data_IF_060235759540
#
_entry.id   IF_060235759540
#
_cell.length_a   1.000
_cell.length_b   1.000
_cell.length_c   1.000
_cell.angle_alpha   90.00
_cell.angle_beta   90.00
_cell.angle_gamma   90.00
#
_symmetry.space_group_name_H-M   'P 1'
#
loop_
_entity.id
_entity.type
_entity.pdbx_description
1 polymer ?
#
# COMPACT_ATOMS: atom_id res chain seq x y z
N UNK A 1 12.79 -5.92 -14.06
CA UNK A 1 13.05 -7.92 -14.59
C UNK A 1 13.98 -7.73 -13.74
N UNK A 2 13.87 -9.69 -13.70
CA UNK A 2 14.70 -10.15 -13.12
C UNK A 2 16.48 -10.36 -13.96
N UNK A 3 17.46 -9.79 -13.22
CA UNK A 3 19.11 -9.96 -13.81
C UNK A 3 19.47 -11.75 -13.63
N UNK A 4 19.74 -11.65 -15.09
CA UNK A 4 20.52 -13.42 -15.36
C UNK A 4 21.29 -13.75 -14.00
N UNK A 5 22.03 -12.80 -12.84
CA UNK A 5 23.02 -12.95 -12.27
C UNK A 5 22.57 -12.74 -10.97
N UNK A 6 21.33 -12.52 -10.97
CA UNK A 6 20.34 -12.83 -9.60
C UNK A 6 19.67 -14.07 -9.52
N UNK A 7 19.53 -14.74 -10.70
CA UNK A 7 19.19 -16.32 -10.69
C UNK A 7 20.33 -17.18 -10.65
N UNK A 8 21.56 -17.01 -11.32
CA UNK A 8 22.59 -17.71 -10.81
C UNK A 8 22.99 -17.60 -9.31
N UNK A 9 22.95 -16.41 -8.53
CA UNK A 9 23.48 -16.45 -6.85
C UNK A 9 22.00 -16.98 -6.13
N UNK A 10 20.95 -17.60 -6.33
CA UNK A 10 20.02 -17.98 -6.04
C UNK A 10 20.77 -19.38 -5.18
N UNK A 11 20.46 -19.60 -3.88
CA UNK A 11 20.47 -20.34 -3.11
C UNK A 11 19.99 -21.82 -3.10
N UNK A 12 20.74 -23.00 -3.42
CA UNK A 12 20.35 -24.64 -4.02
C UNK A 12 20.48 -25.30 -2.85
N UNK A 13 19.38 -26.27 -2.77
CA UNK A 13 19.61 -27.51 -1.67
C UNK A 13 19.29 -29.09 -2.29
N UNK A 14 20.69 -29.11 -2.41
CA UNK A 14 20.70 -31.36 -2.76
C UNK A 14 20.24 -31.79 -1.81
N UNK A 15 19.34 -32.91 -1.98
CA UNK A 15 18.80 -33.83 -1.06
C UNK A 15 18.83 -34.96 -1.81
N UNK A 16 19.64 -35.70 -1.85
CA UNK A 16 20.07 -37.77 -2.39
C UNK A 16 20.60 -38.57 -1.20
N UNK A 17 20.77 -39.45 -1.04
CA UNK A 17 20.87 -40.56 -0.15
C UNK A 17 22.20 -40.90 -0.75
N UNK A 18 22.14 -40.79 -2.22
CA UNK A 18 23.44 -41.63 -3.03
C UNK A 18 24.40 -40.28 -3.41
N UNK A 19 25.37 -40.70 -3.30
CA UNK A 19 26.66 -39.51 -3.33
C UNK A 19 26.93 -39.58 -4.95
N UNK A 20 26.58 -40.13 -5.63
CA UNK A 20 26.78 -40.22 -7.11
C UNK A 20 25.83 -39.58 -7.39
N UNK A 21 24.94 -39.21 -7.35
CA UNK A 21 23.66 -38.44 -7.73
C UNK A 21 23.68 -36.76 -7.24
N UNK A 22 24.06 -36.97 -5.93
CA UNK A 22 24.67 -35.33 -5.24
C UNK A 22 25.73 -34.72 -6.62
N UNK A 23 26.83 -35.46 -6.65
CA UNK A 23 27.77 -34.87 -7.03
C UNK A 23 27.69 -34.94 -8.30
N UNK A 24 27.02 -35.34 -9.26
CA UNK A 24 26.09 -34.98 -10.85
C UNK A 24 25.55 -34.11 -10.59
N UNK A 25 24.50 -33.80 -9.56
CA UNK A 25 23.56 -32.70 -9.75
C UNK A 25 24.30 -30.93 -9.19
N UNK A 26 26.02 -31.36 -8.35
CA UNK A 26 26.31 -30.45 -8.06
C UNK A 26 27.62 -29.91 -10.01
N UNK A 27 27.86 -30.80 -10.09
CA UNK A 27 28.86 -30.72 -11.12
C UNK A 27 27.14 -30.16 -12.22
N UNK A 28 26.40 -30.33 -12.53
CA UNK A 28 25.20 -30.01 -13.90
C UNK A 28 24.93 -28.28 -12.79
N UNK A 29 24.70 -27.96 -11.96
CA UNK A 29 24.56 -26.73 -11.03
C UNK A 29 25.81 -25.74 -11.59
N UNK A 30 27.14 -26.04 -11.18
CA UNK A 30 28.28 -25.71 -11.21
C UNK A 30 28.23 -24.86 -12.69
N UNK A 31 28.17 -25.90 -13.78
CA UNK A 31 28.64 -25.86 -14.90
C UNK A 31 27.35 -25.11 -15.52
N UNK A 32 26.40 -24.67 -14.85
CA UNK A 32 25.10 -23.95 -15.44
C UNK A 32 25.32 -22.27 -14.96
N UNK A 33 26.75 -22.34 -14.05
CA UNK A 33 26.73 -20.98 -13.36
C UNK A 33 26.28 -20.70 -11.85
N UNK A 34 25.36 -21.77 -11.49
CA UNK A 34 25.26 -21.35 -9.94
C UNK A 34 25.73 -21.66 -9.14
N UNK A 35 26.37 -20.48 -8.28
CA UNK A 35 27.21 -20.19 -7.06
C UNK A 35 27.14 -20.80 -5.67
N UNK A 36 26.22 -20.88 -5.19
CA UNK A 36 25.41 -21.31 -3.77
C UNK A 36 24.97 -22.59 -3.83
N UNK A 37 25.55 -23.46 -3.81
CA UNK A 37 25.19 -24.86 -3.67
C UNK A 37 25.23 -25.87 -2.73
N UNK A 38 24.33 -26.21 -1.74
CA UNK A 38 24.68 -26.91 -0.79
C UNK A 38 24.10 -28.56 -0.90
N UNK A 39 24.39 -29.74 -0.53
CA UNK A 39 23.48 -31.00 -0.18
C UNK A 39 24.14 -31.32 0.48
N UNK A 40 23.06 -32.74 0.83
CA UNK A 40 22.91 -33.25 2.48
C UNK A 40 22.77 -34.53 1.73
N UNK A 41 23.01 -35.62 2.41
CA UNK A 41 22.92 -37.18 2.23
C UNK A 41 21.72 -37.61 3.74
N UNK A 42 21.56 -36.57 4.62
CA UNK A 42 20.41 -36.73 5.17
C UNK A 42 19.67 -36.32 5.48
N UNK A 43 18.38 -36.79 5.08
CA UNK A 43 17.14 -36.18 5.06
C UNK A 43 16.35 -35.31 6.25
N UNK A 44 17.04 -35.92 7.72
CA UNK A 44 17.16 -35.25 8.59
C UNK A 44 17.14 -33.74 9.29
N UNK A 45 18.42 -33.94 8.06
CA UNK A 45 18.97 -31.88 8.41
C UNK A 45 18.48 -31.22 7.54
N UNK A 46 17.13 -31.67 6.54
CA UNK A 46 16.88 -30.61 5.70
C UNK A 46 16.07 -29.11 6.18
N UNK A 47 15.41 -29.73 7.50
CA UNK A 47 14.67 -28.35 7.83
C UNK A 47 15.76 -27.79 8.86
N UNK A 48 16.42 -28.25 9.60
CA UNK A 48 17.57 -27.03 10.04
C UNK A 48 18.47 -26.75 9.33
N UNK A 49 18.84 -26.79 7.94
CA UNK A 49 19.59 -26.62 6.88
C UNK A 49 18.90 -25.74 6.49
N UNK A 50 17.13 -25.51 6.22
CA UNK A 50 16.30 -25.05 5.53
C UNK A 50 16.18 -23.65 6.46
N UNK A 51 16.32 -23.76 7.68
CA UNK A 51 15.94 -22.77 8.79
C UNK A 51 17.14 -21.62 8.69
N UNK A 52 18.25 -22.24 9.07
CA UNK A 52 19.81 -21.57 8.58
C UNK A 52 20.13 -21.14 7.84
N UNK A 53 19.81 -21.52 6.30
CA UNK A 53 20.96 -21.00 4.90
C UNK A 53 19.07 -19.90 4.26
N UNK A 54 17.84 -20.62 4.49
CA UNK A 54 16.78 -20.03 3.38
C UNK A 54 16.80 -20.10 1.91
N UNK A 55 17.46 -21.25 1.38
CA UNK A 55 17.23 -21.92 0.16
C UNK A 55 16.41 -21.48 -0.39
N UNK A 56 16.69 -21.37 -1.72
CA UNK A 56 15.49 -20.52 -3.01
C UNK A 56 15.18 -21.79 -3.71
N UNK A 57 16.09 -22.85 -3.58
CA UNK A 57 15.00 -24.10 -4.42
C UNK A 57 15.92 -25.28 -3.55
N UNK A 58 14.87 -26.35 -3.45
CA UNK A 58 15.21 -27.39 -3.07
C UNK A 58 15.12 -28.88 -4.19
N UNK A 59 16.27 -29.45 -4.32
CA UNK A 59 16.20 -30.52 -5.37
C UNK A 59 16.07 -31.71 -4.23
N UNK A 60 15.02 -32.57 -4.36
CA UNK A 60 14.50 -33.67 -3.31
C UNK A 60 14.35 -35.15 -4.08
N UNK A 61 15.43 -36.08 -3.32
CA UNK A 61 14.78 -37.63 -4.11
C UNK A 61 13.82 -37.81 -2.86
N UNK A 62 12.64 -38.66 -3.13
CA UNK A 62 11.61 -39.48 -2.92
C UNK A 62 12.23 -40.25 -1.86
N UNK A 63 13.18 -41.32 -2.19
CA UNK A 63 13.50 -42.94 -2.32
C UNK A 63 14.75 -42.64 -1.36
N UNK A 64 14.97 -42.11 0.07
CA UNK A 64 15.47 -42.26 1.15
C UNK A 64 15.71 -43.12 2.20
N UNK A 65 16.68 -43.57 3.21
CA UNK A 65 16.53 -44.50 4.21
C UNK A 65 15.89 -43.44 5.05
N UNK A 66 15.52 -43.92 6.14
CA UNK A 66 14.80 -43.63 7.26
C UNK A 66 13.82 -42.12 7.10
N UNK A 67 13.84 -41.69 6.40
CA UNK A 67 13.06 -40.34 6.16
C UNK A 67 12.66 -40.00 4.72
N UNK A 68 11.37 -40.55 4.27
CA UNK A 68 11.04 -40.38 2.71
C UNK A 68 10.98 -38.60 2.47
N UNK A 69 11.07 -38.34 0.78
CA UNK A 69 11.14 -37.22 0.80
C UNK A 69 9.75 -36.58 0.68
N UNK A 70 8.56 -37.23 0.79
CA UNK A 70 6.93 -37.09 1.50
C UNK A 70 6.80 -36.15 2.52
N UNK A 71 7.96 -36.89 3.83
CA UNK A 71 8.15 -36.60 5.25
C UNK A 71 8.60 -34.93 5.03
N UNK A 72 9.94 -35.23 4.43
CA UNK A 72 10.55 -33.78 4.12
C UNK A 72 9.72 -32.16 3.79
N UNK A 73 8.63 -32.96 2.62
CA UNK A 73 7.80 -31.76 1.89
C UNK A 73 6.94 -31.06 3.13
N UNK A 74 6.49 -32.18 3.90
CA UNK A 74 5.31 -32.10 4.55
C UNK A 74 6.01 -30.85 5.65
N UNK A 75 7.46 -31.18 6.23
CA UNK A 75 7.64 -30.57 7.36
C UNK A 75 8.66 -28.69 7.15
N UNK A 76 8.67 -28.90 5.38
CA UNK A 76 9.63 -27.78 4.92
C UNK A 76 7.91 -26.75 4.48
N UNK A 77 6.79 -27.79 4.18
CA UNK A 77 5.42 -26.59 3.74
C UNK A 77 5.13 -25.99 5.31
N UNK A 78 5.16 -26.39 6.25
CA UNK A 78 4.82 -26.44 7.69
C UNK A 78 5.85 -24.75 8.21
N UNK A 79 6.92 -25.08 7.66
CA UNK A 79 8.05 -23.79 7.43
C UNK A 79 7.96 -22.68 7.06
N UNK A 80 7.27 -23.07 5.92
CA UNK A 80 7.32 -22.12 4.21
C UNK A 80 5.78 -21.68 4.35
N UNK A 81 4.54 -21.35 5.10
CA UNK A 81 3.52 -21.04 5.43
C UNK A 81 3.52 -20.10 4.90
N UNK A 82 2.83 -19.77 3.87
CA UNK A 82 2.31 -18.43 3.16
C UNK A 82 3.16 -18.09 1.81
N UNK A 83 4.48 -18.82 2.30
CA UNK A 83 5.72 -18.36 0.78
C UNK A 83 5.93 -19.30 -0.26
N UNK A 84 6.41 -19.28 -1.28
CA UNK A 84 6.30 -19.94 -2.23
C UNK A 84 8.31 -20.51 -2.10
N UNK A 85 7.96 -21.65 -1.35
CA UNK A 85 9.65 -22.58 -1.56
C UNK A 85 9.43 -23.51 -2.36
N UNK A 86 10.15 -23.57 -3.82
CA UNK A 86 9.70 -24.41 -4.82
C UNK A 86 10.75 -25.72 -4.51
N UNK A 87 10.23 -26.98 -4.27
CA UNK A 87 10.71 -28.35 -4.46
C UNK A 87 10.92 -29.03 -5.41
N UNK A 88 11.79 -29.21 -6.36
CA UNK A 88 12.02 -29.98 -7.49
C UNK A 88 11.98 -31.65 -7.10
N UNK A 89 11.53 -32.53 -7.36
CA UNK A 89 11.44 -33.83 -6.84
C UNK A 89 12.24 -34.32 -8.23
N UNK A 90 13.10 -35.29 -7.92
CA UNK A 90 13.79 -36.11 -8.31
C UNK A 90 13.62 -37.81 -8.15
N UNK A 91 12.92 -38.88 -8.71
CA UNK A 91 12.66 -39.89 -8.84
C UNK A 91 13.08 -40.75 -9.58
N UNK A 92 13.37 -42.19 -9.51
CA UNK A 92 12.92 -43.25 -10.58
C UNK A 92 11.51 -43.60 -10.62
N UNK A 93 10.98 -43.26 -9.83
CA UNK A 93 9.68 -44.15 -9.84
C UNK A 93 8.20 -43.06 -10.66
N UNK A 94 8.05 -43.61 -11.85
CA UNK A 94 6.69 -42.40 -12.08
C UNK A 94 5.38 -42.95 -11.77
N UNK A 95 5.09 -43.83 -10.82
CA UNK A 95 3.81 -44.20 -10.31
C UNK A 95 4.06 -42.32 -8.94
N UNK A 96 5.37 -41.51 -8.46
CA UNK A 96 4.80 -41.02 -7.38
C UNK A 96 4.77 -39.91 -8.13
N UNK A 97 4.59 -39.18 -9.35
CA UNK A 97 4.90 -37.86 -9.99
C UNK A 97 3.89 -37.33 -9.27
N UNK A 98 2.17 -38.06 -9.33
CA UNK A 98 1.34 -37.32 -9.06
C UNK A 98 0.88 -37.02 -7.67
N UNK A 99 1.55 -37.84 -7.01
CA UNK A 99 1.64 -38.07 -5.11
C UNK A 99 2.79 -37.14 -4.64
N UNK A 100 3.94 -36.73 -5.75
CA UNK A 100 4.87 -35.33 -5.09
C UNK A 100 4.15 -34.02 -5.25
N UNK A 101 3.30 -33.67 -6.77
CA UNK A 101 2.52 -32.75 -6.75
C UNK A 101 1.55 -32.63 -5.85
N UNK A 102 0.59 -33.11 -5.30
CA UNK A 102 -0.22 -33.09 -4.22
C UNK A 102 0.26 -32.82 -3.36
N UNK A 103 1.62 -33.26 -2.34
CA UNK A 103 2.45 -33.34 -1.39
C UNK A 103 3.14 -32.07 -1.48
N UNK A 104 2.90 -30.87 -2.59
CA UNK A 104 3.31 -29.75 -2.44
C UNK A 104 4.42 -29.49 -3.56
N UNK A 105 5.37 -30.54 -4.00
CA UNK A 105 6.32 -30.47 -4.92
C UNK A 105 5.20 -29.27 -6.25
N UNK A 106 6.84 -28.60 -6.63
CA UNK A 106 6.18 -27.48 -8.09
C UNK A 106 6.38 -28.39 -8.96
N UNK A 107 7.27 -29.01 -9.04
CA UNK A 107 7.36 -29.85 -10.64
C UNK A 107 8.11 -31.21 -9.95
N UNK A 108 8.61 -32.09 -11.32
CA UNK A 108 9.44 -33.39 -11.12
C UNK A 108 10.19 -33.85 -11.97
N UNK A 109 11.14 -34.62 -11.65
CA UNK A 109 12.27 -35.22 -12.82
C UNK A 109 12.16 -36.77 -12.77
N UNK A 110 11.78 -37.34 -13.83
CA UNK A 110 12.42 -39.36 -13.55
C UNK A 110 13.23 -39.30 -14.10
N UNK A 111 14.26 -40.46 -12.83
CA UNK A 111 15.88 -40.82 -13.30
C UNK A 111 15.72 -41.69 -14.57
N UNK A 112 16.25 -42.04 -15.01
CA UNK A 112 17.30 -41.36 -15.70
C UNK A 112 17.03 -40.00 -16.09
N UNK A 113 17.25 -38.64 -16.24
CA UNK A 113 16.85 -37.27 -16.23
C UNK A 113 17.86 -36.61 -17.45
N UNK A 114 17.23 -35.91 -18.34
CA UNK A 114 18.10 -34.98 -18.96
C UNK A 114 18.58 -34.01 -18.68
N UNK A 115 20.16 -33.57 -19.22
CA UNK A 115 20.41 -32.15 -18.36
C UNK A 115 20.14 -31.16 -18.47
N UNK A 116 19.72 -31.35 -19.46
CA UNK A 116 19.01 -29.82 -20.29
C UNK A 116 16.97 -29.44 -19.76
N UNK A 117 16.65 -30.87 -19.63
CA UNK A 117 15.68 -30.39 -18.74
C UNK A 117 15.71 -30.33 -17.03
N UNK A 118 16.60 -30.93 -16.48
CA UNK A 118 16.94 -30.26 -15.19
C UNK A 118 17.06 -28.73 -15.44
N UNK A 119 18.48 -28.77 -16.17
CA UNK A 119 18.33 -27.32 -15.80
C UNK A 119 17.48 -25.99 -16.38
N UNK A 120 16.54 -26.55 -17.11
CA UNK A 120 15.75 -25.15 -17.71
C UNK A 120 14.68 -25.44 -16.63
N UNK A 121 14.64 -26.60 -15.86
CA UNK A 121 13.04 -26.56 -14.53
C UNK A 121 13.54 -25.61 -13.44
N UNK A 122 14.90 -26.14 -13.24
CA UNK A 122 15.63 -25.13 -12.23
C UNK A 122 15.23 -23.70 -12.11
N UNK A 123 16.29 -23.27 -13.53
CA UNK A 123 15.96 -22.30 -13.62
C UNK A 123 14.14 -21.55 -13.81
N UNK A 124 13.59 -21.94 -14.08
CA UNK A 124 12.32 -21.57 -14.43
C UNK A 124 11.73 -21.57 -13.00
N UNK A 125 11.74 -22.66 -12.41
CA UNK A 125 11.23 -22.52 -10.94
C UNK A 125 11.93 -21.51 -10.04
N UNK A 126 13.53 -21.56 -9.75
CA UNK A 126 13.97 -20.24 -9.17
C UNK A 126 13.36 -18.89 -10.06
N UNK A 127 13.39 -18.50 -11.37
CA UNK A 127 12.81 -17.20 -11.60
C UNK A 127 11.68 -17.10 -11.12
N UNK A 128 10.28 -18.03 -11.05
CA UNK A 128 9.36 -17.30 -10.22
C UNK A 128 9.40 -17.32 -8.80
N UNK A 129 10.22 -18.11 -8.25
CA UNK A 129 10.84 -17.83 -6.70
C UNK A 129 11.25 -16.33 -6.50
N UNK A 130 12.02 -16.02 -7.03
CA UNK A 130 12.49 -14.56 -7.05
C UNK A 130 11.84 -13.46 -7.65
N UNK A 131 10.70 -13.90 -8.64
CA UNK A 131 9.30 -12.73 -8.51
C UNK A 131 8.93 -12.71 -7.39
N UNK A 132 8.33 -14.10 -6.63
CA UNK A 132 7.42 -14.14 -5.27
C UNK A 132 8.58 -12.99 -4.66
N UNK A 133 9.56 -13.64 -4.15
CA UNK A 133 10.37 -12.70 -3.37
C UNK A 133 10.23 -11.20 -3.14
N UNK A 134 10.57 -10.94 -5.03
CA UNK A 134 10.28 -9.08 -4.82
C UNK A 134 8.85 -8.83 -4.89
N UNK A 135 7.72 -9.37 -4.98
CA UNK A 135 6.67 -8.83 -4.91
C UNK A 135 6.17 -8.60 -3.35
N UNK A 136 6.74 -9.59 -2.15
CA UNK A 136 6.63 -9.56 -1.37
C UNK A 136 6.73 -8.66 -0.31
N UNK A 137 8.60 -8.01 -0.89
CA UNK A 137 8.99 -6.62 -0.50
C UNK A 137 8.42 -5.73 -0.86
N UNK A 138 8.39 -5.97 -2.21
CA UNK A 138 7.45 -4.42 -2.99
C UNK A 138 5.33 -4.19 -1.81
N UNK A 139 5.17 -5.54 -1.71
CA UNK A 139 3.93 -4.92 -0.92
C UNK A 139 4.00 -4.31 0.37
N UNK A 140 5.00 -5.30 0.99
CA UNK A 140 5.98 -4.72 2.09
C UNK A 140 6.07 -3.04 2.03
N UNK A 141 6.53 -2.55 1.56
CA UNK A 141 7.18 -1.62 0.91
C UNK A 141 6.06 -0.42 0.73
N UNK A 142 5.25 -1.23 0.25
CA UNK A 142 3.96 -0.01 -0.28
C UNK A 142 2.95 -0.06 0.79
N UNK A 143 3.16 -0.77 1.96
CA UNK A 143 2.43 -1.09 3.05
C UNK A 143 3.00 0.00 3.84
N UNK A 144 4.23 0.07 4.05
CA UNK A 144 4.46 1.33 4.99
C UNK A 144 4.31 2.56 4.45
N UNK A 145 4.79 2.74 3.06
CA UNK A 145 4.59 4.46 2.98
C UNK A 145 3.10 5.04 2.40
N UNK A 146 1.89 4.13 2.57
CA UNK A 146 0.74 4.08 3.00
C UNK A 146 0.81 4.44 4.19
N UNK A 147 1.30 3.93 5.49
CA UNK A 147 1.06 3.45 6.86
C UNK A 147 1.81 5.40 7.23
N UNK A 148 3.11 5.79 6.45
CA UNK A 148 3.76 6.79 6.53
C UNK A 148 2.68 8.28 5.99
N UNK A 149 2.30 7.98 4.84
CA UNK A 149 1.32 8.86 3.99
C UNK A 149 0.20 9.34 4.31
N UNK A 150 -0.46 8.25 5.22
CA UNK A 150 -1.76 8.63 6.34
C UNK A 150 -1.44 9.21 7.69
N UNK A 151 0.11 8.50 8.30
CA UNK A 151 0.04 9.67 9.33
C UNK A 151 0.58 11.26 8.94
N UNK A 152 1.72 12.05 7.84
CA UNK A 152 1.68 12.94 7.42
C UNK A 152 0.38 13.50 7.35
N UNK A 153 -0.44 12.73 6.49
CA UNK A 153 -1.71 13.12 6.18
C UNK A 153 -2.56 14.06 7.70
N UNK A 154 -2.62 13.12 8.31
CA UNK A 154 -3.59 13.23 9.76
C UNK A 154 -2.54 14.34 10.78
N UNK A 155 -1.38 14.70 10.38
CA UNK A 155 -0.53 15.63 11.32
C UNK A 155 -1.04 17.08 10.56
N UNK A 156 -0.81 16.91 9.24
CA UNK A 156 -1.26 18.15 8.38
C UNK A 156 -2.21 19.04 8.44
N UNK A 157 -3.79 17.77 8.71
CA UNK A 157 -5.10 18.15 9.04
C UNK A 157 -4.88 18.68 10.35
N UNK A 158 -4.24 17.96 11.39
CA UNK A 158 -4.20 18.48 12.91
C UNK A 158 -3.94 19.88 12.81
N UNK A 159 -2.64 20.06 12.12
CA UNK A 159 -1.95 21.25 12.27
C UNK A 159 -2.97 22.43 11.45
N UNK A 160 -3.69 22.07 10.29
CA UNK A 160 -4.67 22.90 10.38
C UNK A 160 -5.59 23.42 10.72
N UNK A 161 -6.35 22.69 11.49
CA UNK A 161 -7.52 22.57 12.51
C UNK A 161 -7.09 23.36 13.58
N UNK A 162 -6.16 23.16 14.33
CA UNK A 162 -5.30 24.16 15.65
C UNK A 162 -5.03 25.76 14.82
N UNK A 163 -4.36 25.73 13.37
CA UNK A 163 -4.23 26.97 13.04
C UNK A 163 -5.54 27.92 12.95
N UNK A 164 -6.48 27.25 12.28
CA UNK A 164 -7.93 27.66 12.15
C UNK A 164 -8.81 27.87 13.58
N UNK A 165 -8.32 26.96 14.45
CA UNK A 165 -9.04 27.68 15.88
C UNK A 165 -7.72 28.62 16.64
N UNK A 166 -6.72 28.66 16.11
CA UNK A 166 -5.90 29.75 16.81
C UNK A 166 -5.90 31.27 16.69
N UNK A 167 -6.31 30.80 15.11
CA UNK A 167 -6.87 32.12 14.29
C UNK A 167 -8.37 33.12 14.59
N UNK A 168 -8.17 34.16 15.08
CA UNK A 168 -9.70 35.02 15.00
C UNK A 168 -10.70 34.47 14.02
N UNK A 169 -10.29 34.03 12.98
CA UNK A 169 -10.68 33.94 11.73
C UNK A 169 -11.35 32.32 11.50
N UNK A 170 -12.77 32.92 10.98
CA UNK A 170 -13.56 31.66 11.13
C UNK A 170 -13.18 30.42 8.88
N UNK A 171 -13.25 29.31 8.94
CA UNK A 171 -12.97 28.61 7.87
C UNK A 171 -14.31 28.89 7.36
N UNK A 172 -14.73 28.18 6.00
CA UNK A 172 -16.05 28.04 5.67
C UNK A 172 -15.43 26.93 3.82
N UNK A 173 -16.56 26.41 3.94
CA UNK A 173 -16.64 25.27 2.86
C UNK A 173 -18.05 25.60 2.59
N UNK A 174 -18.83 25.73 1.19
CA UNK A 174 -19.95 25.23 0.62
C UNK A 174 -19.78 24.56 -0.60
N UNK A 175 -20.92 23.69 -0.84
CA UNK A 175 -21.27 23.31 -2.17
C UNK A 175 -22.00 23.85 -2.83
N UNK A 176 -21.86 23.21 -4.50
CA UNK A 176 -22.51 23.70 -5.55
C UNK A 176 -24.18 24.90 -5.41
N UNK A 177 -24.41 23.92 -4.61
CA UNK A 177 -25.75 24.39 -4.31
C UNK A 177 -26.15 25.80 -3.00
N UNK A 178 -24.40 25.83 -2.22
CA UNK A 178 -24.52 26.72 -1.54
C UNK A 178 -25.17 26.30 0.12
N UNK A 179 -24.48 25.27 0.48
CA UNK A 179 -24.90 24.63 1.07
C UNK A 179 -23.67 24.59 2.34
N UNK A 180 -23.38 24.82 3.20
CA UNK A 180 -22.07 24.92 4.37
C UNK A 180 -22.11 23.42 4.59
N UNK A 181 -20.45 22.56 4.08
CA UNK A 181 -20.21 21.50 4.08
C UNK A 181 -19.09 21.51 4.96
N UNK A 182 -18.48 22.20 5.46
CA UNK A 182 -17.11 22.11 6.27
C UNK A 182 -16.97 23.99 6.96
N UNK A 183 -17.09 23.95 7.93
CA UNK A 183 -16.31 25.34 8.81
C UNK A 183 -15.93 24.99 10.47
N UNK A 184 -15.41 25.97 10.79
CA UNK A 184 -14.85 26.20 11.84
C UNK A 184 -14.87 27.65 12.72
N UNK A 185 -14.90 27.20 13.99
CA UNK A 185 -15.22 28.44 14.85
C UNK A 185 -16.92 28.77 14.56
N UNK A 186 -17.46 29.79 15.45
CA UNK A 186 -18.23 30.03 15.76
C UNK A 186 -19.16 30.71 14.20
N UNK A 187 -19.52 29.87 13.24
CA UNK A 187 -19.64 30.34 11.62
C UNK A 187 -21.38 30.56 11.77
N UNK A 188 -21.69 29.31 12.25
CA UNK A 188 -23.21 28.99 12.53
C UNK A 188 -23.91 29.60 13.11
N UNK A 189 -23.22 30.28 14.08
CA UNK A 189 -23.82 31.42 15.04
C UNK A 189 -23.61 32.78 14.19
N UNK A 190 -22.69 33.01 13.28
CA UNK A 190 -22.60 34.10 13.16
C UNK A 190 -23.36 34.51 11.99
N UNK A 191 -23.16 33.15 11.20
CA UNK A 191 -24.43 33.39 9.59
C UNK A 191 -25.34 33.48 10.28
N UNK A 192 -25.88 32.89 11.07
CA UNK A 192 -27.34 32.09 11.43
C UNK A 192 -28.14 31.25 10.98
N UNK A 193 -27.07 30.07 10.63
CA UNK A 193 -27.00 29.02 9.93
C UNK A 193 -27.66 27.99 11.07
N UNK A 194 -28.86 28.18 10.84
CA UNK A 194 -29.56 26.77 11.69
C UNK A 194 -30.88 27.17 13.23
N UNK A 195 -30.69 28.29 12.65
CA UNK A 195 -32.26 29.04 13.43
C UNK A 195 -33.11 29.03 12.49
N UNK A 196 -34.47 28.65 12.04
CA UNK A 196 -35.42 28.61 11.71
C UNK A 196 -36.34 30.07 11.53
N UNK A 197 -35.87 30.92 12.79
CA UNK A 197 -36.59 31.48 13.24
C UNK A 197 -36.49 33.28 13.31
N UNK A 198 -34.77 33.33 12.61
CA UNK A 198 -34.48 34.91 12.30
C UNK A 198 -34.70 35.00 11.26
N UNK A 199 -35.71 36.07 11.35
CA UNK A 199 -35.47 37.04 9.58
C UNK A 199 -33.68 37.81 9.17
N UNK A 200 -33.40 37.18 8.22
CA UNK A 200 -32.51 37.45 7.86
C UNK A 200 -31.83 39.24 8.22
N UNK A 201 -31.43 39.54 9.04
CA UNK A 201 -30.80 41.21 9.35
C UNK A 201 -29.80 41.51 8.57
N UNK A 202 -29.10 40.71 7.67
CA UNK A 202 -28.47 41.36 6.82
C UNK A 202 -28.65 42.13 5.82
N UNK A 203 -27.75 43.47 5.42
CA UNK A 203 -27.89 44.25 4.48
C UNK A 203 -28.24 43.51 2.80
N UNK A 204 -29.61 43.79 2.81
CA UNK A 204 -30.00 43.15 1.78
C UNK A 204 -28.98 43.26 0.24
N UNK A 205 -28.15 44.83 0.25
CA UNK A 205 -27.67 45.51 -0.87
C UNK A 205 -25.99 44.59 -1.32
N UNK A 206 -25.76 44.70 -0.25
CA UNK A 206 -24.60 43.95 0.46
C UNK A 206 -24.09 42.02 0.22
N UNK A 207 -25.45 41.67 0.82
CA UNK A 207 -25.91 40.24 0.48
C UNK A 207 -25.92 39.89 -1.00
N UNK A 208 -26.87 40.67 -2.00
CA UNK A 208 -26.87 40.34 -3.14
C UNK A 208 -25.45 40.59 -3.90
N UNK A 209 -24.92 41.88 -3.65
CA UNK A 209 -23.34 41.56 -4.61
C UNK A 209 -22.28 41.04 -4.44
N UNK A 210 -22.49 40.25 -2.91
CA UNK A 210 -21.92 38.50 -2.80
C UNK A 210 -22.70 37.64 -3.45
N UNK A 211 -23.72 37.77 -3.28
CA UNK A 211 -24.43 36.49 -4.17
C UNK A 211 -24.49 36.31 -5.61
N UNK A 212 -24.08 37.53 -6.59
CA UNK A 212 -23.42 38.04 -7.86
C UNK A 212 -22.50 37.20 -7.85
N UNK A 213 -21.32 37.93 -7.12
CA UNK A 213 -20.30 37.12 -7.32
C UNK A 213 -19.95 35.66 -7.25
N UNK A 214 -20.56 35.32 -6.45
CA UNK A 214 -20.86 33.68 -6.52
C UNK A 214 -21.63 33.26 -7.84
N UNK A 215 -22.33 33.53 -8.00
CA UNK A 215 -23.00 33.31 -9.13
C UNK A 215 -22.06 33.59 -10.37
N UNK A 216 -21.36 34.02 -10.62
CA UNK A 216 -20.54 34.30 -11.31
C UNK A 216 -19.54 33.41 -11.36
N UNK A 217 -18.90 32.58 -9.98
CA UNK A 217 -17.89 31.93 -9.80
C UNK A 217 -16.60 32.72 -9.87
N UNK A 218 -16.48 34.00 -9.28
CA UNK A 218 -15.76 34.69 -9.08
C UNK A 218 -15.39 34.85 -7.60
N UNK A 219 -13.66 35.02 -7.65
CA UNK A 219 -13.31 34.89 -6.34
C UNK A 219 -13.16 36.23 -5.83
N UNK A 220 -14.00 36.50 -4.31
CA UNK A 220 -13.50 37.73 -3.82
C UNK A 220 -12.68 37.81 -2.51
N UNK A 221 -11.96 38.83 -2.46
CA UNK A 221 -11.30 39.31 -1.46
C UNK A 221 -11.70 40.24 -0.50
N UNK A 222 -11.59 40.31 0.88
CA UNK A 222 -11.66 41.11 1.95
C UNK A 222 -13.34 42.32 1.76
N UNK A 223 -14.08 41.21 0.93
CA UNK A 223 -15.77 41.75 0.81
C UNK A 223 -16.12 42.14 2.48
N UNK A 224 -16.38 43.02 2.73
CA UNK A 224 -17.15 43.39 3.59
C UNK A 224 -19.19 43.30 4.33
N UNK A 225 -19.93 43.61 4.68
CA UNK A 225 -21.51 42.83 4.80
C UNK A 225 -21.43 43.24 6.12
N UNK A 226 -22.65 43.89 6.50
CA UNK A 226 -22.82 43.65 7.65
C UNK A 226 -24.30 43.32 7.59
N UNK A 227 -24.46 43.09 8.98
CA UNK A 227 -26.12 42.73 9.93
C UNK A 227 -26.04 43.46 11.11
N UNK A 228 -27.25 43.72 11.17
CA UNK A 228 -28.17 44.47 12.45
C UNK A 228 -28.31 43.10 13.40
N UNK A 229 -27.74 43.40 14.72
CA UNK A 229 -28.03 42.49 15.77
C UNK A 229 -29.41 42.87 16.53
N UNK A 230 -30.20 41.71 17.28
CA UNK A 230 -31.02 42.04 18.07
C UNK A 230 -31.24 43.12 19.06
N UNK A 231 -30.28 43.78 19.86
CA UNK A 231 -29.84 44.93 20.34
C UNK A 231 -29.35 46.25 19.66
N UNK A 232 -29.93 46.06 18.29
CA UNK A 232 -29.75 47.46 17.81
C UNK A 232 -28.08 47.59 17.02
N UNK A 233 -27.48 46.99 17.70
CA UNK A 233 -26.07 47.25 16.94
C UNK A 233 -25.65 46.44 15.81
N UNK A 234 -24.42 47.21 14.79
CA UNK A 234 -24.25 46.48 13.69
C UNK A 234 -23.54 45.72 13.84
N UNK A 235 -23.01 44.68 13.24
CA UNK A 235 -21.80 43.60 13.20
C UNK A 235 -21.49 43.62 11.81
N UNK A 236 -20.29 43.67 11.66
CA UNK A 236 -19.39 43.46 10.05
C UNK A 236 -18.73 42.54 10.43
N UNK A 237 -18.67 42.03 8.85
CA UNK A 237 -18.13 40.84 8.32
C UNK A 237 -17.07 40.77 7.10
N UNK A 238 -16.06 40.56 7.44
CA UNK A 238 -15.32 40.47 6.31
C UNK A 238 -15.01 39.14 5.74
N UNK A 239 -14.99 38.86 4.58
CA UNK A 239 -15.13 37.55 3.78
C UNK A 239 -14.41 37.58 2.78
N UNK A 240 -13.57 36.65 2.74
CA UNK A 240 -12.83 36.28 1.25
C UNK A 240 -12.83 34.53 0.56
N UNK A 241 -13.21 34.58 -0.11
CA UNK A 241 -13.71 33.27 -0.76
C UNK A 241 -13.17 32.79 -2.44
N UNK A 242 -12.87 31.74 -2.90
CA UNK A 242 -12.36 31.10 -4.63
C UNK A 242 -13.29 29.94 -4.40
N UNK A 243 -13.67 30.09 -5.77
CA UNK A 243 -14.29 28.83 -6.17
C UNK A 243 -13.49 27.45 -6.34
N UNK A 244 -14.36 26.17 -5.85
CA UNK A 244 -13.57 25.14 -6.13
C UNK A 244 -14.02 24.18 -7.33
N UNK A 245 -13.40 23.72 -8.02
CA UNK A 245 -13.52 22.90 -9.39
C UNK A 245 -13.02 21.35 -8.98
N UNK A 246 -13.58 20.47 -9.29
CA UNK A 246 -12.82 18.69 -9.57
C UNK A 246 -11.72 18.46 -10.60
N UNK A 247 -11.13 17.59 -10.45
CA UNK A 247 -10.14 17.08 -11.28
C UNK A 247 -10.58 17.02 -13.04
N UNK A 248 -12.21 17.51 -13.10
CA UNK A 248 -12.83 17.41 -14.27
C UNK A 248 -13.19 19.03 -14.59
N UNK A 249 -12.89 20.08 -14.14
CA UNK A 249 -13.11 21.40 -14.38
C UNK A 249 -14.29 21.52 -13.66
N UNK A 250 -15.03 20.88 -13.15
CA UNK A 250 -16.53 21.11 -12.70
C UNK A 250 -17.08 21.92 -11.39
N UNK A 251 -17.25 22.63 -11.30
CA UNK A 251 -17.87 23.23 -10.33
C UNK A 251 -18.50 22.93 -9.23
N UNK A 252 -17.74 22.52 -8.35
CA UNK A 252 -17.89 22.07 -6.75
C UNK A 252 -18.51 22.79 -5.95
N UNK A 253 -18.17 24.42 -5.56
CA UNK A 253 -18.67 25.09 -4.22
C UNK A 253 -17.61 26.02 -4.13
N UNK A 254 -17.20 26.84 -2.85
CA UNK A 254 -17.03 27.71 -2.84
C UNK A 254 -16.23 27.26 -1.39
N UNK A 255 -14.68 27.98 -1.01
CA UNK A 255 -14.56 27.57 -0.31
C UNK A 255 -13.92 29.40 0.38
N UNK A 256 -13.71 29.41 1.73
CA UNK A 256 -13.04 30.71 2.29
C UNK A 256 -12.72 30.98 3.61
N UNK A 257 -12.68 32.51 4.05
CA UNK A 257 -12.54 32.65 5.35
C UNK A 257 -13.09 33.84 5.84
N UNK A 258 -13.19 34.23 7.23
CA UNK A 258 -13.77 34.96 7.29
C UNK A 258 -13.35 35.65 8.70
N UNK A 259 -13.79 37.35 8.98
CA UNK A 259 -13.54 37.47 10.46
C UNK A 259 -14.38 38.38 10.56
N UNK A 260 -14.95 38.49 12.22
CA UNK A 260 -15.42 39.62 12.23
C UNK A 260 -14.46 41.15 12.71
N UNK A 261 -14.81 42.29 11.91
CA UNK A 261 -14.12 43.39 11.38
C UNK A 261 -14.91 44.75 12.67
N UNK A 262 -16.16 44.11 13.09
CA UNK A 262 -16.97 45.26 13.95
C UNK A 262 -16.17 46.09 14.72
N UNK A 263 -15.13 45.66 15.92
CA UNK A 263 -14.33 46.41 16.17
C UNK A 263 -12.87 47.19 15.85
N UNK A 264 -12.79 46.58 14.74
CA UNK A 264 -12.05 47.61 13.86
C UNK A 264 -12.18 48.86 13.10
N UNK A 265 -13.89 48.44 12.57
CA UNK A 265 -14.44 49.70 12.19
C UNK A 265 -15.22 50.65 13.20
N UNK A 266 -15.51 50.30 14.70
CA UNK A 266 -15.83 51.10 15.47
C UNK A 266 -14.89 52.46 15.97
N UNK A 267 -13.26 52.00 15.86
CA UNK A 267 -11.94 52.72 16.45
C UNK A 267 -11.64 53.72 15.23
N UNK A 268 -12.02 53.78 14.01
CA UNK A 268 -11.77 54.57 13.13
C UNK A 268 -12.93 55.51 12.35
#
# INVERSE_FOLDING_TARGET
>A
MLQATEILNASILIVDDQEANVMLLEQVLRNAGYTHITSTMDPQAVHALHRRHRYDLILLDLQMPEMDGFEVMQGLRDLEAGSYLPVLVITAQPGHKLRALQAGAKDFVSKPFDLVEVKTRIHNMLEVRLLYQKLAEYNKSLEQMVEDRTAQLRESEARFQRFTELSSDWYWEQDAQGKLTRFSGPVAEMLGIGSEEEPQRWNAAERALLDAKIAAREPFLDFIYSRANLDGSTQYLQVSGEPMFDNGSRFIGYRGIGLDVTQRLRIG
#
